data_IF_125045569680
#
_entry.id   IF_125045569680
#
_cell.length_a   1.000
_cell.length_b   1.000
_cell.length_c   1.000
_cell.angle_alpha   90.00
_cell.angle_beta   90.00
_cell.angle_gamma   90.00
#
_symmetry.space_group_name_H-M   'P 1'
#
loop_
_entity.id
_entity.type
_entity.pdbx_description
1 polymer ?
#
# COMPACT_ATOMS: atom_id res chain seq x y z
N UNK A 1 20.80 -26.84 -0.47
CA UNK A 1 20.89 -26.07 0.88
C UNK A 1 20.09 -24.49 1.18
N UNK A 2 19.01 -24.89 1.20
CA UNK A 2 17.86 -23.99 1.28
C UNK A 2 17.24 -23.97 2.18
N UNK A 3 18.19 -22.54 3.17
CA UNK A 3 17.43 -22.55 4.63
C UNK A 3 17.21 -20.53 5.10
N UNK A 4 17.29 -19.96 3.71
CA UNK A 4 17.43 -19.11 4.18
C UNK A 4 15.79 -18.03 3.53
N UNK A 5 15.27 -18.87 2.69
CA UNK A 5 13.56 -17.98 2.05
C UNK A 5 12.66 -17.88 3.26
N UNK A 6 13.06 -18.33 4.30
CA UNK A 6 11.50 -18.41 5.34
C UNK A 6 11.89 -17.43 6.05
N UNK A 7 12.74 -16.80 6.66
CA UNK A 7 13.59 -16.23 7.76
C UNK A 7 12.89 -14.44 7.02
N UNK A 8 13.18 -14.24 5.85
CA UNK A 8 12.97 -12.73 5.19
C UNK A 8 11.08 -12.02 5.31
N UNK A 9 10.66 -13.39 5.41
CA UNK A 9 8.91 -13.36 5.58
C UNK A 9 8.50 -12.74 6.93
N UNK A 10 9.29 -13.62 7.96
CA UNK A 10 8.95 -13.67 9.77
C UNK A 10 9.26 -12.53 10.13
N UNK A 11 10.31 -11.82 9.27
CA UNK A 11 10.84 -10.25 10.43
C UNK A 11 10.17 -9.15 9.40
N UNK A 12 9.35 -9.46 8.67
CA UNK A 12 8.68 -7.89 7.98
C UNK A 12 7.19 -8.20 9.29
N UNK A 13 6.94 -9.49 9.20
CA UNK A 13 5.86 -9.56 10.27
C UNK A 13 5.93 -8.31 11.39
N UNK A 14 6.90 -8.33 12.04
CA UNK A 14 6.94 -8.25 13.68
C UNK A 14 6.46 -6.73 13.62
N UNK A 15 6.66 -5.68 12.94
CA UNK A 15 6.16 -4.15 13.01
C UNK A 15 4.79 -3.81 12.59
N UNK A 16 4.32 -4.50 11.69
CA UNK A 16 2.80 -4.64 10.87
C UNK A 16 1.80 -5.03 11.89
N UNK A 17 2.63 -6.38 12.92
CA UNK A 17 1.69 -6.83 13.92
C UNK A 17 0.95 -5.50 15.26
N UNK A 18 2.25 -4.26 15.98
CA UNK A 18 1.85 -3.94 16.29
C UNK A 18 0.83 -2.99 16.62
N UNK A 19 0.81 -2.45 15.22
CA UNK A 19 -0.28 -1.45 15.28
C UNK A 19 -1.89 -1.17 14.52
N UNK A 20 -1.67 -3.25 14.32
CA UNK A 20 -3.29 -3.89 13.84
C UNK A 20 -3.69 -4.82 14.91
N UNK A 21 -3.01 -5.10 16.52
CA UNK A 21 -3.17 -5.98 17.28
C UNK A 21 -4.46 -5.90 17.63
N UNK A 22 -5.67 -6.89 17.13
CA UNK A 22 -6.99 -6.37 17.37
C UNK A 22 -8.00 -6.30 15.89
N UNK A 23 -6.98 -5.99 14.83
CA UNK A 23 -7.83 -6.20 13.76
C UNK A 23 -8.98 -7.19 13.29
N UNK A 24 -9.68 -7.36 12.81
CA UNK A 24 -10.66 -8.71 12.35
C UNK A 24 -11.42 -8.01 11.10
N UNK A 25 -11.49 -8.34 9.68
CA UNK A 25 -11.30 -7.98 9.04
C UNK A 25 -13.29 -8.29 8.76
N UNK A 26 -13.46 -9.34 8.92
CA UNK A 26 -14.67 -9.60 8.68
C UNK A 26 -15.79 -9.64 9.92
N UNK A 27 -15.59 -8.59 11.14
CA UNK A 27 -16.22 -7.90 12.05
C UNK A 27 -16.40 -6.25 11.70
N UNK A 28 -14.89 -6.17 10.80
CA UNK A 28 -15.23 -4.56 10.45
C UNK A 28 -14.44 -3.96 11.64
N UNK A 29 -13.61 -4.26 12.40
CA UNK A 29 -12.85 -3.86 13.34
C UNK A 29 -11.17 -3.77 12.88
N UNK A 30 -11.14 -2.52 12.97
CA UNK A 30 -9.52 -1.91 12.62
C UNK A 30 -9.30 -1.44 13.51
N UNK A 31 -7.84 -1.23 14.00
CA UNK A 31 -7.47 -0.28 15.00
C UNK A 31 -5.54 -0.04 14.10
N UNK A 32 -5.37 0.98 14.46
CA UNK A 32 -4.04 1.46 13.72
C UNK A 32 -3.21 2.75 14.55
N UNK A 33 -2.14 2.78 15.00
CA UNK A 33 -1.87 3.24 15.82
C UNK A 33 0.07 3.61 14.94
N UNK A 34 0.22 4.51 14.82
CA UNK A 34 1.49 5.39 13.85
C UNK A 34 1.76 6.71 14.50
N UNK A 35 3.04 7.20 14.38
CA UNK A 35 3.64 8.79 14.71
C UNK A 35 4.29 8.92 13.83
N UNK A 36 4.49 10.09 13.89
CA UNK A 36 6.02 11.24 12.78
C UNK A 36 6.22 11.85 13.54
N UNK A 37 7.90 12.46 13.18
CA UNK A 37 7.92 13.52 13.31
C UNK A 37 8.20 15.34 12.49
N UNK A 38 6.61 15.12 11.70
CA UNK A 38 6.35 16.22 10.79
C UNK A 38 5.31 16.72 11.42
N UNK A 39 4.02 15.68 11.32
CA UNK A 39 2.66 16.85 11.46
C UNK A 39 1.48 15.47 12.21
N UNK A 40 0.96 16.08 12.73
CA UNK A 40 -0.82 15.11 12.71
C UNK A 40 -1.20 14.62 11.46
N UNK A 41 -1.31 15.07 10.30
CA UNK A 41 -1.84 14.52 9.08
C UNK A 41 -1.19 14.14 8.30
N UNK A 42 0.38 14.13 8.66
CA UNK A 42 1.16 12.98 8.30
C UNK A 42 1.73 11.71 8.95
N UNK A 43 1.14 11.79 10.07
CA UNK A 43 0.64 10.65 10.81
C UNK A 43 -0.31 10.06 10.85
N UNK A 44 -1.65 10.78 10.36
CA UNK A 44 -2.77 10.18 9.99
C UNK A 44 -3.14 9.62 8.88
N UNK A 45 -2.43 10.62 7.84
CA UNK A 45 -2.58 9.56 6.44
C UNK A 45 -1.66 8.42 6.63
N UNK A 46 -0.20 8.06 7.40
CA UNK A 46 -0.15 6.70 7.60
C UNK A 46 -0.60 5.79 8.09
N UNK A 47 -1.16 6.60 9.08
CA UNK A 47 -2.18 5.48 9.84
C UNK A 47 -3.41 4.57 8.87
N UNK A 48 -3.74 5.73 7.95
CA UNK A 48 -5.10 5.82 7.68
C UNK A 48 -4.83 4.23 5.98
N UNK A 49 -3.48 4.38 5.56
CA UNK A 49 -2.52 3.51 4.83
C UNK A 49 -2.58 2.89 5.54
N UNK A 50 -2.05 2.37 6.77
CA UNK A 50 -1.82 1.23 7.45
C UNK A 50 -2.77 0.02 7.92
N UNK A 51 -4.30 0.53 7.57
CA UNK A 51 -6.05 -0.03 7.18
C UNK A 51 -5.60 -0.20 6.79
N UNK A 52 -5.68 0.31 5.45
CA UNK A 52 -5.42 -0.20 4.28
C UNK A 52 -4.86 -1.22 3.45
N UNK A 53 -3.87 -0.81 3.65
CA UNK A 53 -2.77 -1.88 3.55
C UNK A 53 -2.86 -3.59 4.39
N UNK A 54 -3.38 -3.41 5.67
CA UNK A 54 -3.95 -4.94 6.39
C UNK A 54 -4.96 -5.07 5.55
N UNK A 55 -6.30 -4.55 5.31
CA UNK A 55 -6.82 -5.11 4.73
C UNK A 55 -6.35 -5.79 3.09
N UNK A 56 -6.49 -5.15 2.35
CA UNK A 56 -5.82 -5.54 1.28
C UNK A 56 -4.36 -6.76 1.44
N UNK A 57 -3.79 -7.04 2.41
CA UNK A 57 -2.77 -7.99 2.58
C UNK A 57 -3.61 -9.72 2.82
N UNK A 58 -4.78 -8.82 3.86
CA UNK A 58 -5.91 -10.45 4.07
C UNK A 58 -6.60 -10.80 2.96
N UNK A 59 -7.03 -10.04 2.20
CA UNK A 59 -7.77 -10.42 1.32
C UNK A 59 -7.37 -10.47 -0.28
N UNK A 60 -5.88 -10.01 -0.29
CA UNK A 60 -5.21 -10.45 -1.48
C UNK A 60 -5.66 -12.18 -2.33
N UNK A 61 -5.73 -12.77 -1.20
CA UNK A 61 -5.44 -14.22 -1.22
C UNK A 61 -6.60 -14.86 -2.10
N UNK A 62 -7.75 -13.58 -1.75
CA UNK A 62 -9.25 -14.22 -2.38
C UNK A 62 -8.99 -14.30 -3.89
N UNK A 63 -8.68 -13.28 -4.23
CA UNK A 63 -8.11 -12.98 -5.44
C UNK A 63 -6.62 -13.18 -6.37
N UNK A 64 -6.42 -14.84 -5.64
CA UNK A 64 -5.04 -14.96 -5.88
C UNK A 64 -4.05 -13.76 -6.51
N UNK A 65 -4.28 -12.84 -5.78
CA UNK A 65 -3.22 -11.55 -6.03
C UNK A 65 -2.06 -11.66 -5.21
N UNK A 66 -0.67 -11.28 -5.69
CA UNK A 66 0.37 -10.77 -4.97
C UNK A 66 0.52 -9.63 -5.19
N UNK A 67 -0.05 -8.72 -5.39
CA UNK A 67 0.37 -7.21 -5.68
C UNK A 67 -0.31 -6.19 -4.26
N UNK A 68 -0.46 -6.79 -3.24
CA UNK A 68 -1.19 -6.52 -1.99
C UNK A 68 -1.34 -4.43 -2.10
N UNK A 69 0.29 -4.05 -2.43
CA UNK A 69 0.24 -2.59 -2.65
C UNK A 69 -0.84 -1.79 -3.40
N UNK A 70 -1.08 -2.52 -4.92
CA UNK A 70 -2.27 -1.58 -6.19
C UNK A 70 -3.75 -1.69 -5.66
N UNK A 71 -3.62 -3.03 -4.53
CA UNK A 71 -5.07 -3.53 -3.73
C UNK A 71 -5.15 -2.44 -3.07
N UNK A 72 -4.38 -2.21 -1.80
CA UNK A 72 -4.65 -0.94 -0.84
C UNK A 72 -4.98 -0.02 -1.64
N UNK A 73 -4.18 0.72 -2.73
CA UNK A 73 -4.17 1.89 -3.50
C UNK A 73 -5.73 1.88 -4.07
N UNK A 74 -6.31 1.21 -4.35
CA UNK A 74 -7.48 0.55 -5.19
C UNK A 74 -8.89 0.91 -3.77
N UNK A 75 -8.62 0.36 -2.74
CA UNK A 75 -9.61 0.12 -1.45
C UNK A 75 -9.46 1.51 -1.27
N UNK A 76 -8.59 2.55 -0.96
CA UNK A 76 -8.51 3.98 -0.50
C UNK A 76 -9.43 4.78 -1.96
N UNK A 77 -8.81 4.91 -3.32
CA UNK A 77 -9.60 5.40 -4.01
C UNK A 77 -11.01 5.60 -4.53
N UNK A 78 -11.52 3.99 -3.65
CA UNK A 78 -13.07 3.88 -3.99
C UNK A 78 -13.41 4.50 -2.35
N UNK A 79 -13.20 5.25 -2.04
CA UNK A 79 -13.35 5.86 -0.30
C UNK A 79 -13.81 4.86 1.03
N UNK A 80 -13.16 3.20 0.48
CA UNK A 80 -14.30 2.15 1.05
C UNK A 80 -14.35 2.38 2.73
N UNK A 81 -13.58 2.86 3.81
CA UNK A 81 -13.81 3.34 4.69
C UNK A 81 -14.45 5.07 4.63
N UNK A 82 -15.36 5.22 5.48
CA UNK A 82 -15.44 7.06 5.52
C UNK A 82 -14.67 7.60 6.90
N UNK A 83 -13.43 8.05 7.25
CA UNK A 83 -12.82 8.39 8.50
C UNK A 83 -13.56 9.51 8.86
N UNK A 84 -14.24 9.94 8.34
CA UNK A 84 -14.88 11.56 8.72
C UNK A 84 -16.27 11.21 9.67
N UNK A 85 -16.64 10.20 9.39
CA UNK A 85 -17.85 9.61 10.11
C UNK A 85 -17.62 8.96 11.46
N UNK A 86 -18.13 9.93 12.43
CA UNK A 86 -17.81 9.12 13.74
C UNK A 86 -18.22 8.29 14.36
N UNK A 87 -19.33 7.97 13.66
CA UNK A 87 -20.15 6.74 14.13
C UNK A 87 -19.21 5.33 13.27
N UNK A 88 -18.20 5.53 12.16
CA UNK A 88 -17.46 4.40 12.05
C UNK A 88 -16.02 4.49 12.34
N UNK A 89 -15.39 5.90 12.54
CA UNK A 89 -14.40 6.44 12.58
C UNK A 89 -13.92 7.16 13.47
N UNK A 90 -12.89 6.64 15.30
CA UNK A 90 -12.62 7.33 16.28
C UNK A 90 -11.10 7.71 16.17
N UNK A 91 -10.88 8.99 15.90
CA UNK A 91 -9.43 9.88 15.59
C UNK A 91 -8.88 10.05 16.78
N UNK A 92 -8.17 9.77 17.63
CA UNK A 92 -7.35 10.44 18.42
C UNK A 92 -5.76 11.03 17.88
N UNK A 93 -5.56 12.00 18.69
CA UNK A 93 -4.08 13.06 18.28
C UNK A 93 -3.44 13.33 19.67
N UNK A 94 -2.62 13.15 19.76
CA UNK A 94 -1.35 13.44 20.58
C UNK A 94 0.29 13.65 20.67
N UNK A 95 0.63 14.23 21.09
CA UNK A 95 2.27 14.39 20.96
C UNK A 95 2.76 13.81 22.12
N UNK A 96 4.20 13.05 21.92
CA UNK A 96 4.64 12.38 23.06
C UNK A 96 6.51 12.57 22.49
N UNK A 97 6.92 12.69 23.52
CA UNK A 97 8.79 12.76 22.95
C UNK A 97 9.12 13.27 21.47
N UNK A 98 8.39 14.60 21.28
CA UNK A 98 8.79 15.51 19.83
C UNK A 98 7.94 15.04 18.74
N UNK A 99 7.09 13.83 19.16
CA UNK A 99 6.38 13.01 17.51
C UNK A 99 5.07 13.31 17.98
N UNK A 100 4.06 13.47 17.15
CA UNK A 100 2.84 13.41 16.45
C UNK A 100 2.25 12.42 16.26
N UNK A 101 1.31 11.77 17.38
CA UNK A 101 0.66 10.24 17.54
C UNK A 101 -0.38 10.50 17.48
N UNK A 102 -0.88 9.46 15.61
CA UNK A 102 -2.58 8.98 15.39
C UNK A 102 -2.73 7.64 15.98
N UNK A 103 -3.99 7.38 16.50
CA UNK A 103 -4.76 6.51 16.77
C UNK A 103 -5.89 6.31 15.89
N UNK A 104 -6.28 5.45 15.26
CA UNK A 104 -7.55 5.59 14.88
C UNK A 104 -8.19 3.99 14.85
N UNK A 105 -9.40 3.87 15.10
CA UNK A 105 -10.36 2.88 15.69
C UNK A 105 -11.55 3.00 14.66
N UNK A 106 -11.66 1.82 13.45
CA UNK A 106 -12.90 1.62 12.77
C UNK A 106 -13.78 0.65 13.34
N UNK A 107 -14.81 0.82 13.31
CA UNK A 107 -15.88 0.12 13.54
C UNK A 107 -17.10 0.09 12.42
N UNK A 108 -16.83 -0.77 11.17
CA UNK A 108 -17.92 -1.21 10.33
C UNK A 108 -17.69 -2.52 9.86
N UNK A 109 -18.98 -3.21 10.07
CA UNK A 109 -19.27 -4.77 9.56
C UNK A 109 -19.21 -4.35 7.38
N UNK A 110 -19.96 -3.50 7.19
CA UNK A 110 -19.70 -3.69 5.57
C UNK A 110 -18.53 -3.33 5.02
N UNK A 111 -17.41 -3.26 6.15
CA UNK A 111 -16.13 -3.31 4.79
C UNK A 111 -15.55 -4.25 4.22
N UNK A 112 -15.88 -5.73 5.12
CA UNK A 112 -15.29 -7.37 4.53
C UNK A 112 -16.47 -6.75 2.72
N UNK A 113 -17.95 -6.61 2.79
CA UNK A 113 -18.74 -6.90 1.56
C UNK A 113 -18.28 -5.74 0.58
N UNK A 114 -17.86 -4.94 1.02
CA UNK A 114 -17.70 -3.72 0.11
C UNK A 114 -15.88 -3.76 -0.51
N UNK A 115 -15.18 -4.69 0.83
CA UNK A 115 -13.71 -5.06 0.07
C UNK A 115 -14.24 -5.89 -1.07
N UNK A 116 -14.97 -7.32 -0.78
CA UNK A 116 -15.21 -7.86 -2.29
C UNK A 116 -15.12 -7.49 -3.22
N UNK A 117 -16.33 -6.30 -3.62
CA UNK A 117 -17.24 -5.58 -4.33
C UNK A 117 -15.70 -5.01 -5.18
N UNK A 118 -15.49 -4.39 -4.52
CA UNK A 118 -14.18 -3.63 -5.12
C UNK A 118 -12.90 -4.61 -5.95
N UNK A 119 -12.57 -5.57 -5.05
CA UNK A 119 -11.99 -6.73 -5.61
C UNK A 119 -12.15 -7.43 -6.98
N UNK A 120 -13.09 -7.58 -6.88
CA UNK A 120 -14.37 -7.95 -8.55
C UNK A 120 -13.93 -6.99 -9.46
N UNK A 121 -13.29 -5.41 -9.33
CA UNK A 121 -13.32 -4.55 -10.40
C UNK A 121 -11.75 -5.08 -10.97
N UNK A 122 -11.17 -5.58 -10.35
CA UNK A 122 -9.45 -6.05 -10.36
C UNK A 122 -9.38 -7.07 -11.41
N UNK A 123 -9.52 -6.80 -12.56
CA UNK A 123 -9.57 -7.69 -13.72
C UNK A 123 -8.66 -8.81 -14.17
N UNK A 124 -7.11 -7.93 -13.52
CA UNK A 124 -5.83 -8.79 -13.68
C UNK A 124 -4.97 -8.09 -12.99
N UNK A 125 -3.41 -8.51 -13.10
CA UNK A 125 -2.74 -7.84 -11.74
C UNK A 125 -2.00 -6.93 -12.37
N UNK A 126 -2.34 -5.62 -12.01
CA UNK A 126 -1.91 -4.42 -12.35
C UNK A 126 -3.12 -3.55 -13.38
N UNK A 127 -4.24 -4.76 -13.72
CA UNK A 127 -5.49 -3.91 -14.54
C UNK A 127 -6.15 -3.36 -13.22
N UNK A 128 -6.72 -2.35 -13.57
CA UNK A 128 -7.38 -1.80 -12.92
C UNK A 128 -9.47 -1.26 -14.02
N UNK A 129 -10.11 -1.73 -13.80
CA UNK A 129 -10.79 -2.20 -14.57
C UNK A 129 -10.32 -2.00 -15.93
N UNK A 130 -11.01 -1.49 -17.59
CA UNK A 130 -10.87 -1.76 -18.70
C UNK A 130 -9.88 -0.74 -19.09
N UNK A 131 -9.38 0.32 -18.57
CA UNK A 131 -8.27 1.41 -19.06
C UNK A 131 -7.28 1.63 -17.69
N UNK A 132 -7.14 1.70 -16.28
CA UNK A 132 -6.14 2.02 -15.38
C UNK A 132 -5.33 0.62 -15.83
N UNK A 133 -3.91 1.15 -15.66
CA UNK A 133 -3.26 -0.13 -15.39
C UNK A 133 -2.03 0.52 -14.69
N UNK A 134 -1.59 0.07 -13.73
CA UNK A 134 -1.09 0.17 -12.04
C UNK A 134 0.28 -0.80 -12.12
N UNK A 135 1.65 -0.76 -11.43
CA UNK A 135 2.20 -1.38 -11.19
C UNK A 135 2.92 -0.89 -9.96
N UNK A 136 3.56 -1.82 -9.04
CA UNK A 136 4.54 -1.12 -8.14
C UNK A 136 5.97 -2.04 -7.57
N UNK A 137 6.79 -1.35 -6.90
CA UNK A 137 7.92 -1.81 -6.46
C UNK A 137 8.45 -1.55 -4.98
N UNK A 138 8.35 -2.37 -3.91
CA UNK A 138 9.11 -2.34 -3.02
C UNK A 138 10.44 -2.85 -2.60
N UNK A 139 11.13 -1.79 -1.93
CA UNK A 139 12.61 -2.08 -1.53
C UNK A 139 12.44 -2.15 -0.05
N UNK A 140 13.38 -3.24 0.69
CA UNK A 140 13.36 -3.19 2.03
C UNK A 140 14.66 -2.21 2.25
N UNK A 141 14.84 -1.15 2.76
CA UNK A 141 15.78 -0.83 3.67
C UNK A 141 15.87 -1.48 5.12
N UNK A 142 17.72 -1.99 5.04
CA UNK A 142 17.86 -2.66 6.12
C UNK A 142 17.44 -1.28 7.66
N UNK A 143 17.11 -1.57 8.53
CA UNK A 143 16.82 -0.57 9.94
C UNK A 143 17.84 -0.75 10.46
N UNK A 144 19.27 -1.43 10.48
CA UNK A 144 20.56 -1.28 11.51
C UNK A 144 21.64 -0.03 10.28
N UNK A 145 21.09 -0.16 9.29
CA UNK A 145 21.62 0.64 8.20
C UNK A 145 21.66 1.89 8.13
N UNK A 146 22.01 2.65 8.90
CA UNK A 146 22.22 4.65 9.02
C UNK A 146 22.75 4.94 7.57
N UNK A 147 21.31 4.35 6.60
CA UNK A 147 21.75 4.68 5.21
C UNK A 147 21.95 6.45 5.26
N UNK A 148 22.21 6.44 4.34
CA UNK A 148 22.92 8.09 4.32
C UNK A 148 21.64 8.26 3.14
N UNK A 149 21.62 10.20 2.97
CA UNK A 149 20.67 10.54 1.82
C UNK A 149 21.07 10.03 0.83
N UNK A 150 22.16 9.92 0.18
CA UNK A 150 22.46 9.41 -1.17
C UNK A 150 21.99 7.78 -1.54
N UNK A 151 22.29 7.22 -0.57
CA UNK A 151 21.61 5.56 -1.05
C UNK A 151 20.31 5.11 -0.68
N UNK A 152 19.87 6.18 0.56
CA UNK A 152 18.22 6.15 0.21
C UNK A 152 18.18 7.22 -1.09
N UNK A 153 18.38 7.66 -1.55
CA UNK A 153 18.06 8.28 -3.17
C UNK A 153 18.15 7.05 -3.77
N UNK A 154 18.94 6.74 -3.96
CA UNK A 154 19.86 5.37 -5.11
C UNK A 154 18.72 4.20 -4.82
N UNK A 155 18.25 3.51 -3.48
CA UNK A 155 17.08 2.77 -3.44
C UNK A 155 16.01 2.99 -3.79
N UNK A 156 15.45 4.25 -3.74
CA UNK A 156 14.43 4.77 -3.97
C UNK A 156 13.98 5.20 -5.37
N UNK A 157 15.23 5.14 -6.37
CA UNK A 157 15.30 5.61 -7.65
C UNK A 157 15.78 4.09 -8.37
N UNK A 158 16.18 3.02 -7.70
CA UNK A 158 15.88 1.78 -7.54
C UNK A 158 14.46 1.19 -7.90
N UNK A 159 13.54 0.83 -6.98
CA UNK A 159 12.33 1.11 -6.26
C UNK A 159 11.15 1.05 -8.05
N UNK A 160 11.37 2.52 -8.06
CA UNK A 160 11.22 3.60 -9.11
C UNK A 160 10.78 2.87 -10.62
N UNK A 161 12.51 2.79 -10.86
CA UNK A 161 13.27 2.21 -12.08
C UNK A 161 11.75 0.62 -12.05
N UNK A 162 12.33 -0.47 -11.42
CA UNK A 162 11.56 -1.38 -11.33
C UNK A 162 10.07 -1.36 -11.26
N UNK A 163 9.08 -0.02 -10.61
CA UNK A 163 7.89 -0.25 -10.94
C UNK A 163 7.21 0.53 -12.38
N UNK A 164 8.50 1.23 -12.89
CA UNK A 164 8.42 1.58 -14.42
C UNK A 164 8.16 0.02 -15.25
N UNK A 165 9.10 -0.77 -15.30
CA UNK A 165 9.60 -2.05 -15.84
C UNK A 165 8.31 -2.99 -15.40
N UNK A 166 7.77 -2.92 -14.43
CA UNK A 166 6.68 -3.80 -13.89
C UNK A 166 5.64 -3.07 -14.33
N UNK A 167 5.25 -1.73 -14.84
CA UNK A 167 4.28 -1.25 -15.79
C UNK A 167 3.92 -1.73 -16.95
N UNK A 168 5.66 -1.91 -17.82
CA UNK A 168 5.41 -2.02 -19.09
C UNK A 168 5.28 -3.57 -19.31
N UNK A 169 5.28 -4.26 -18.40
CA UNK A 169 5.14 -5.66 -18.15
C UNK A 169 4.00 -6.16 -18.22
N UNK A 170 2.85 -5.25 -16.99
CA UNK A 170 1.42 -5.27 -17.23
C UNK A 170 0.96 -4.68 -18.35
N UNK A 171 1.22 -3.98 -18.81
CA UNK A 171 0.47 -3.56 -20.29
C UNK A 171 0.91 -4.88 -21.51
N UNK A 172 1.93 -4.97 -21.38
CA UNK A 172 2.13 -6.22 -22.36
C UNK A 172 1.59 -7.52 -22.46
N UNK A 173 1.48 -7.69 -20.83
CA UNK A 173 0.43 -9.04 -20.56
C UNK A 173 -0.90 -8.81 -21.15
N UNK A 174 -1.07 -7.25 -20.99
CA UNK A 174 -2.76 -7.09 -21.31
C UNK A 174 -2.66 -6.87 -22.71
N UNK A 175 -1.93 -7.22 -23.55
CA UNK A 175 -1.95 -7.36 -25.03
C UNK A 175 -1.73 -5.63 -25.76
N UNK A 176 -1.67 -4.87 -24.88
CA UNK A 176 -1.25 -3.30 -25.54
C UNK A 176 -0.11 -3.56 -26.41
N UNK A 177 -0.18 -2.94 -27.94
CA UNK A 177 1.35 -2.50 -28.33
C UNK A 177 1.99 -2.11 -27.68
N UNK A 178 3.32 -2.80 -29.01
CA UNK A 178 4.87 -2.34 -27.72
C UNK A 178 4.81 -0.53 -27.79
N UNK A 179 4.45 0.16 -29.17
CA UNK A 179 4.49 1.20 -28.97
C UNK A 179 4.13 1.69 -28.50
N UNK A 180 2.67 1.39 -27.91
CA UNK A 180 1.41 2.21 -27.33
C UNK A 180 2.21 2.15 -26.07
N UNK A 181 2.56 0.66 -25.48
CA UNK A 181 2.96 0.73 -23.99
C UNK A 181 4.06 0.87 -23.85
N UNK A 182 5.25 1.40 -24.45
CA UNK A 182 6.23 2.53 -24.36
C UNK A 182 5.94 3.66 -24.18
N UNK A 183 4.60 4.48 -24.72
CA UNK A 183 4.62 5.28 -24.14
C UNK A 183 3.80 5.70 -23.34
N UNK A 184 2.61 4.66 -22.96
CA UNK A 184 2.13 4.64 -21.45
C UNK A 184 3.36 4.62 -20.68
N UNK A 185 3.81 4.03 -20.44
CA UNK A 185 4.71 3.44 -19.69
C UNK A 185 5.67 5.22 -19.13
N UNK A 186 6.12 5.66 -20.09
CA UNK A 186 6.71 7.00 -20.29
C UNK A 186 6.08 8.21 -19.54
N UNK A 187 4.51 8.01 -19.80
CA UNK A 187 3.73 8.96 -19.84
C UNK A 187 3.02 8.25 -18.04
N UNK A 188 3.38 7.50 -17.80
CA UNK A 188 2.77 6.69 -16.13
C UNK A 188 3.41 8.08 -14.98
N UNK A 189 2.44 8.49 -14.36
CA UNK A 189 2.80 9.22 -13.11
C UNK A 189 3.00 8.21 -11.49
N UNK A 190 3.70 8.49 -10.72
CA UNK A 190 3.86 7.90 -9.02
C UNK A 190 2.28 8.72 -8.76
N UNK A 191 1.60 7.52 -8.41
CA UNK A 191 0.18 7.89 -7.58
C UNK A 191 0.08 7.61 -6.46
N UNK A 192 1.26 6.36 -5.80
CA UNK A 192 1.19 6.41 -4.22
C UNK A 192 2.71 6.23 -3.97
N UNK A 193 3.57 7.13 -3.12
CA UNK A 193 4.71 7.00 -2.41
C UNK A 193 4.23 6.63 -0.70
N UNK A 194 5.49 5.52 -0.54
CA UNK A 194 5.20 5.53 1.19
C UNK A 194 6.73 5.03 1.91
N UNK A 195 6.65 5.72 2.50
CA UNK A 195 8.28 5.20 3.62
C UNK A 195 7.78 4.89 4.69
N UNK A 196 7.90 3.58 5.19
CA UNK A 196 7.83 3.30 6.52
C UNK A 196 9.25 3.06 7.04
N UNK A 197 9.84 2.85 8.21
CA UNK A 197 10.70 2.41 8.88
C UNK A 197 11.75 1.41 8.14
N UNK A 198 11.17 0.69 7.47
CA UNK A 198 12.23 -0.18 6.39
C UNK A 198 11.96 -0.50 5.60
N UNK A 199 11.19 0.01 4.58
CA UNK A 199 10.44 -0.19 3.23
C UNK A 199 10.11 1.36 2.38
N UNK A 200 10.42 0.98 1.42
CA UNK A 200 9.74 1.78 0.49
C UNK A 200 8.85 1.40 -0.48
N UNK A 201 7.93 2.08 -0.99
CA UNK A 201 7.05 1.37 -1.50
C UNK A 201 6.44 2.50 -2.60
N UNK A 202 6.33 2.52 -3.89
CA UNK A 202 5.79 3.10 -4.67
C UNK A 202 4.95 2.06 -5.84
N UNK A 203 3.88 3.40 -5.94
CA UNK A 203 2.85 2.85 -7.46
C UNK A 203 2.80 3.46 -8.15
N UNK A 204 2.81 3.04 -9.19
CA UNK A 204 2.58 3.94 -10.67
C UNK A 204 1.45 3.60 -11.37
N UNK A 205 0.85 4.34 -12.28
CA UNK A 205 -0.24 4.82 -12.91
C UNK A 205 -0.43 5.20 -14.43
N UNK A 206 -1.03 4.71 -15.36
CA UNK A 206 -1.19 4.70 -16.67
C UNK A 206 -2.53 4.44 -16.97
N UNK A 207 -3.29 5.73 -17.77
CA UNK A 207 -4.74 4.66 -18.14
C UNK A 207 -4.89 4.99 -19.71
N UNK A 208 -5.25 4.32 -20.57
CA UNK A 208 -5.83 3.95 -21.99
C UNK A 208 -6.83 4.43 -22.09
N UNK A 209 -6.95 5.28 -22.98
CA UNK A 209 -7.82 6.50 -23.39
C UNK A 209 -8.67 5.79 -23.89
#
# INVERSE_FOLDING_TARGET
MEKNKLYFIIIFLLFYLMACSGNNIEKGNFYSKVHTDVSFEASKSKAIDSIYYYIAKETSSIINRTDFNIVAVSLKDNNLIDFDNKDIANIREYKKDDNFYVEISVKDSSVYNKTLEILNKLKKEGSVEDKFFRANASIQMPETANLNAYTRQMLTQNALKRAYESLFNVLRSNEIDVNIAVKLTNDAYILEESYSSNEYNVVVETILE
#
